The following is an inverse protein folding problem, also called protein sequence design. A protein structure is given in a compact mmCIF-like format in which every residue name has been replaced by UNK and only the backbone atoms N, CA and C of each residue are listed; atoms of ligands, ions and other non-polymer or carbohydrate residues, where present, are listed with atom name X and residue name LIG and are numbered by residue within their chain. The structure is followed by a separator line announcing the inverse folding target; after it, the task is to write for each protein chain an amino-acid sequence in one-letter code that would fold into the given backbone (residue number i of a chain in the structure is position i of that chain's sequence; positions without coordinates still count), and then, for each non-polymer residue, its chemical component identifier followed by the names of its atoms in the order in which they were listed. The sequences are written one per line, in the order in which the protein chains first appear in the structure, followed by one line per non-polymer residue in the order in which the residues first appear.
data_IF_384110519193
#
_entry.id   IF_384110519193
#
_cell.length_a   1.000
_cell.length_b   1.000
_cell.length_c   1.000
_cell.angle_alpha   90.00
_cell.angle_beta   90.00
_cell.angle_gamma   90.00
#
_symmetry.space_group_name_H-M   'P 1'
#
loop_
_entity.id
_entity.type
_entity.pdbx_description
1 polymer ?
#
# COMPACT_ATOMS: atom_id res chain seq x y z
N UNK A 1 -0.48 1.46 -14.34
CA UNK A 1 -0.24 -0.04 -14.48
C UNK A 1 -1.43 -0.44 -14.00
N UNK A 2 -1.03 -2.27 -14.82
CA UNK A 2 -2.48 -3.02 -14.50
C UNK A 2 -1.53 -4.70 -13.96
N UNK A 3 -1.16 -5.14 -13.13
CA UNK A 3 -1.04 -6.45 -12.93
C UNK A 3 -1.33 -7.52 -14.27
N UNK A 4 -2.64 -7.92 -14.22
CA UNK A 4 -3.20 -8.47 -15.40
C UNK A 4 -3.10 -7.83 -17.06
N UNK A 5 -2.63 -6.46 -17.06
CA UNK A 5 -2.76 -5.69 -17.98
C UNK A 5 -4.20 -5.76 -18.74
N UNK A 6 -5.32 -6.29 -18.33
CA UNK A 6 -6.75 -6.22 -19.11
C UNK A 6 -7.95 -4.89 -18.21
N UNK A 7 -7.16 -4.52 -17.09
CA UNK A 7 -8.22 -3.85 -16.68
C UNK A 7 -9.72 -2.84 -17.47
N UNK A 8 -10.22 -2.84 -17.86
CA UNK A 8 -10.78 -1.81 -18.53
C UNK A 8 -10.51 -0.71 -18.83
N UNK A 9 -10.52 -0.28 -17.66
CA UNK A 9 -10.86 1.54 -17.37
C UNK A 9 -9.01 1.40 -18.24
N UNK A 10 -8.21 0.95 -17.14
CA UNK A 10 -6.81 1.30 -17.38
C UNK A 10 -6.24 1.14 -19.10
N UNK A 11 -7.08 0.06 -19.76
CA UNK A 11 -6.19 -0.50 -21.24
C UNK A 11 -7.16 0.42 -22.19
N UNK A 12 -8.50 1.31 -21.87
CA UNK A 12 -9.11 2.45 -22.37
C UNK A 12 -8.52 3.87 -22.33
N UNK A 13 -8.36 3.99 -21.21
CA UNK A 13 -7.36 5.21 -20.93
C UNK A 13 -6.03 5.13 -21.90
N UNK A 14 -5.36 3.78 -21.80
CA UNK A 14 -3.99 3.71 -22.47
C UNK A 14 -4.18 3.83 -24.28
N UNK A 15 -5.60 3.48 -24.83
CA UNK A 15 -6.08 3.62 -26.09
C UNK A 15 -6.35 4.97 -26.05
N UNK A 16 -7.24 5.90 -25.34
CA UNK A 16 -7.13 7.02 -25.74
C UNK A 16 -5.86 8.23 -25.74
N UNK A 17 -4.74 7.89 -25.41
CA UNK A 17 -3.93 8.71 -24.76
C UNK A 17 -3.09 8.37 -26.18
N UNK A 18 -3.20 7.00 -27.06
CA UNK A 18 -2.40 6.90 -28.72
C UNK A 18 -2.53 8.46 -29.23
N UNK A 19 -3.48 9.11 -29.28
CA UNK A 19 -3.96 10.10 -30.29
C UNK A 19 -3.90 11.01 -29.77
N UNK A 20 -3.13 11.25 -28.19
CA UNK A 20 -2.73 12.80 -27.52
C UNK A 20 -1.37 12.73 -27.90
N UNK A 21 -0.83 13.94 -27.80
CA UNK A 21 1.00 14.33 -27.73
C UNK A 21 1.32 14.10 -26.70
N UNK A 22 1.50 12.92 -25.96
CA UNK A 22 2.04 12.68 -25.16
C UNK A 22 2.67 10.80 -24.87
N UNK A 23 3.88 10.79 -24.05
CA UNK A 23 4.73 9.28 -24.63
C UNK A 23 3.91 8.49 -23.53
N UNK A 24 3.40 7.23 -23.91
CA UNK A 24 2.87 5.63 -22.00
C UNK A 24 3.67 5.23 -22.18
N UNK A 25 3.91 4.83 -21.05
CA UNK A 25 4.57 3.85 -20.13
C UNK A 25 3.81 2.69 -19.70
N UNK A 26 3.44 1.38 -19.59
CA UNK A 26 2.83 0.60 -19.16
C UNK A 26 3.35 -0.60 -18.32
N UNK A 27 3.14 -1.01 -17.21
CA UNK A 27 3.54 -1.58 -15.89
C UNK A 27 2.71 -2.79 -16.09
N UNK A 28 2.74 -3.95 -16.91
CA UNK A 28 1.94 -4.92 -16.57
C UNK A 28 2.63 -6.63 -16.16
N UNK A 29 2.25 -7.38 -16.32
CA UNK A 29 3.21 -8.76 -15.75
C UNK A 29 3.35 -9.29 -17.20
N UNK A 30 2.59 -9.27 -18.57
CA UNK A 30 2.90 -10.36 -19.64
C UNK A 30 2.94 -9.08 -20.53
N UNK A 31 3.79 -9.61 -21.23
CA UNK A 31 4.24 -9.16 -23.26
C UNK A 31 2.82 -8.71 -24.01
N UNK A 32 2.02 -9.74 -23.61
CA UNK A 32 1.07 -9.57 -24.69
C UNK A 32 -0.40 -9.23 -24.16
N UNK A 33 -0.18 -9.13 -23.06
CA UNK A 33 -1.56 -8.18 -22.42
C UNK A 33 -1.93 -6.86 -23.67
N UNK A 34 -3.00 -6.56 -23.37
CA UNK A 34 -3.78 -5.72 -23.85
C UNK A 34 -3.24 -4.21 -23.59
N UNK A 35 -2.48 -3.86 -22.23
CA UNK A 35 -2.66 -2.83 -21.98
C UNK A 35 -0.93 -2.76 -22.50
N UNK A 36 -0.37 -4.26 -22.62
CA UNK A 36 1.08 -3.50 -23.41
C UNK A 36 1.05 -3.24 -24.67
N UNK A 37 0.21 -3.96 -25.66
CA UNK A 37 -0.39 -3.05 -26.93
C UNK A 37 -0.90 -2.03 -27.04
N UNK A 38 -0.94 -1.57 -26.02
CA UNK A 38 -1.84 -0.12 -26.02
C UNK A 38 -1.27 1.53 -25.58
N UNK A 39 0.46 1.34 -25.31
CA UNK A 39 1.45 2.05 -24.92
C UNK A 39 2.47 2.11 -25.70
N UNK A 40 3.04 3.23 -26.05
CA UNK A 40 4.63 3.18 -26.50
C UNK A 40 5.73 2.38 -25.80
N UNK A 41 5.80 2.28 -24.55
CA UNK A 41 6.97 1.65 -24.00
C UNK A 41 6.25 0.59 -22.71
N UNK A 42 5.78 -0.77 -23.20
CA UNK A 42 5.80 -1.59 -22.03
C UNK A 42 6.68 -2.27 -21.48
N UNK A 43 6.76 -1.87 -20.24
CA UNK A 43 7.68 -2.55 -19.36
C UNK A 43 6.55 -3.66 -18.81
N UNK A 44 6.79 -5.01 -18.70
CA UNK A 44 7.10 -6.03 -18.57
C UNK A 44 7.35 -6.67 -17.18
N UNK A 45 7.25 -6.95 -15.99
CA UNK A 45 7.94 -7.58 -15.30
C UNK A 45 8.12 -9.17 -14.56
N UNK A 46 7.14 -10.14 -15.53
CA UNK A 46 7.17 -11.45 -15.54
C UNK A 46 6.57 -11.85 -14.23
N UNK A 47 5.98 -12.76 -14.25
CA UNK A 47 5.04 -14.04 -13.55
C UNK A 47 5.30 -13.36 -12.16
N UNK A 48 4.47 -12.83 -11.41
CA UNK A 48 4.70 -12.98 -9.80
C UNK A 48 3.54 -12.86 -8.88
N UNK A 49 3.07 -13.12 -8.00
CA UNK A 49 2.58 -12.97 -7.18
C UNK A 49 2.22 -12.09 -6.13
N UNK A 50 3.44 -11.27 -6.41
CA UNK A 50 3.75 -9.97 -5.85
C UNK A 50 3.57 -9.04 -6.58
N UNK A 51 2.19 -8.49 -7.37
CA UNK A 51 2.18 -7.62 -8.56
C UNK A 51 2.03 -6.35 -7.78
N UNK A 52 1.66 -5.92 -6.77
CA UNK A 52 1.69 -4.56 -6.46
C UNK A 52 3.09 -4.15 -5.76
N UNK A 53 3.79 -5.26 -5.29
CA UNK A 53 5.41 -4.74 -5.00
C UNK A 53 6.01 -4.70 -6.55
N UNK A 54 5.85 -5.28 -7.45
CA UNK A 54 6.86 -4.98 -8.36
C UNK A 54 6.17 -3.78 -9.13
N UNK A 55 4.68 -3.63 -9.47
CA UNK A 55 4.36 -2.13 -9.83
C UNK A 55 4.97 -0.86 -8.84
N UNK A 56 5.00 -1.01 -7.56
CA UNK A 56 5.43 0.14 -6.83
C UNK A 56 7.27 0.16 -7.57
N UNK A 57 7.80 -0.86 -7.60
CA UNK A 57 9.38 -0.84 -7.53
C UNK A 57 9.40 -0.28 -8.80
N UNK A 58 9.14 -0.52 -10.01
CA UNK A 58 9.09 -0.10 -11.06
C UNK A 58 8.52 1.04 -11.37
N UNK A 59 7.47 1.44 -10.98
CA UNK A 59 7.08 3.40 -10.77
C UNK A 59 8.14 3.94 -10.24
N UNK A 60 8.82 3.76 -9.18
CA UNK A 60 10.05 4.35 -8.24
C UNK A 60 10.75 4.31 -9.26
N UNK A 61 11.15 3.60 -9.67
CA UNK A 61 12.98 3.41 -10.86
C UNK A 61 12.69 4.21 -11.79
N UNK A 62 11.51 4.51 -13.02
CA UNK A 62 11.32 5.21 -13.75
C UNK A 62 10.68 6.63 -13.30
N UNK A 63 10.41 7.01 -12.29
CA UNK A 63 10.17 8.22 -11.69
C UNK A 63 11.69 8.91 -11.52
N UNK A 64 12.63 8.05 -10.40
CA UNK A 64 13.87 8.74 -10.38
C UNK A 64 14.76 8.85 -11.22
N UNK A 65 14.48 7.85 -12.59
CA UNK A 65 15.13 8.14 -13.73
C UNK A 65 14.61 9.22 -14.51
N UNK A 66 13.54 9.89 -14.20
CA UNK A 66 12.71 10.99 -15.22
C UNK A 66 13.53 12.01 -14.09
N UNK A 67 13.50 12.01 -13.11
CA UNK A 67 14.01 13.11 -11.82
C UNK A 67 15.59 13.48 -12.34
N UNK A 68 16.47 12.43 -12.47
CA UNK A 68 17.35 12.62 -12.43
C UNK A 68 18.20 13.47 -14.11
N UNK A 69 17.38 13.02 -15.09
CA UNK A 69 17.46 14.08 -16.38
C UNK A 69 16.44 15.48 -15.93
N UNK A 70 15.71 15.00 -15.40
CA UNK A 70 14.52 16.90 -15.42
C UNK A 70 15.55 17.59 -14.19
N UNK A 71 15.83 17.37 -13.33
CA UNK A 71 16.19 17.78 -12.22
C UNK A 71 17.65 17.89 -11.46
N UNK A 72 18.40 18.17 -12.09
CA UNK A 72 19.83 18.32 -12.27
C UNK A 72 20.50 18.29 -10.37
N UNK A 73 19.84 18.77 -9.86
CA UNK A 73 20.21 18.71 -8.31
C UNK A 73 19.49 17.58 -7.48
N UNK A 74 18.77 16.41 -8.00
CA UNK A 74 18.19 15.78 -7.40
C UNK A 74 19.28 14.29 -7.86
N UNK A 75 19.78 13.69 -6.55
CA UNK A 75 20.82 12.91 -6.38
C UNK A 75 20.62 11.53 -5.79
N UNK A 76 19.29 11.21 -5.90
CA UNK A 76 18.80 10.47 -5.20
C UNK A 76 18.61 8.89 -6.09
N UNK A 77 19.00 8.96 -7.00
CA UNK A 77 18.21 7.87 -8.11
C UNK A 77 19.27 6.50 -8.13
N UNK A 78 20.95 7.06 -8.03
CA UNK A 78 21.61 5.53 -7.72
C UNK A 78 21.30 4.69 -6.23
N UNK A 79 20.97 5.53 -4.86
CA UNK A 79 21.16 5.08 -4.07
C UNK A 79 19.60 4.64 -3.98
N UNK A 80 18.59 4.74 -4.78
CA UNK A 80 17.14 4.73 -4.48
C UNK A 80 16.92 3.22 -5.25
N UNK A 81 17.75 3.21 -6.45
CA UNK A 81 17.36 1.80 -7.23
C UNK A 81 18.73 0.60 -6.51
N UNK A 82 19.41 1.09 -5.80
CA UNK A 82 20.14 0.44 -4.71
C UNK A 82 19.36 -0.17 -4.19
N UNK A 83 18.34 0.53 -3.11
CA UNK A 83 17.87 0.75 -2.00
C UNK A 83 16.60 -0.35 -2.76
N UNK A 84 15.91 -0.18 -3.74
CA UNK A 84 14.97 -1.28 -4.05
C UNK A 84 15.05 -2.25 -4.48
N UNK A 85 16.32 -2.63 -4.51
CA UNK A 85 17.30 -3.93 -4.76
C UNK A 85 17.24 -4.75 -3.19
N UNK A 86 17.19 -4.11 -2.42
CA UNK A 86 17.51 -4.83 -1.04
C UNK A 86 16.11 -4.68 -0.48
N UNK A 87 14.90 -4.13 -1.34
CA UNK A 87 13.64 -3.89 -0.77
C UNK A 87 13.14 -5.28 -0.39
N UNK A 88 13.33 -6.38 -1.49
CA UNK A 88 12.72 -7.89 -0.84
C UNK A 88 13.23 -8.10 0.22
N UNK A 89 14.07 -8.16 0.67
CA UNK A 89 15.19 -8.58 2.44
C UNK A 89 14.57 -7.68 3.20
N UNK A 90 14.28 -6.40 2.99
CA UNK A 90 13.50 -5.81 3.74
C UNK A 90 12.17 -5.85 4.43
N UNK A 91 11.33 -6.17 3.59
CA UNK A 91 9.81 -6.67 3.69
C UNK A 91 9.64 -8.00 4.36
N UNK A 92 10.55 -8.92 4.07
CA UNK A 92 10.30 -10.49 4.60
C UNK A 92 11.04 -10.46 6.10
N UNK A 93 12.06 -9.54 5.90
CA UNK A 93 12.86 -9.51 7.54
C UNK A 93 11.65 -8.14 8.28
N UNK A 94 10.61 -7.83 7.97
CA UNK A 94 9.48 -7.04 8.53
C UNK A 94 8.40 -7.74 8.90
N UNK A 95 8.07 -8.67 7.84
CA UNK A 95 6.95 -9.37 8.02
C UNK A 95 6.94 -10.66 9.11
N UNK A 96 8.79 -10.80 9.10
CA UNK A 96 8.84 -11.98 10.44
C UNK A 96 8.91 -11.04 11.41
N UNK A 97 9.22 -10.14 11.30
CA UNK A 97 9.31 -9.33 12.76
C UNK A 97 8.22 -8.79 13.87
N UNK A 98 6.87 -8.61 12.75
CA UNK A 98 6.04 -8.71 12.83
C UNK A 98 4.69 -9.82 13.38
N UNK A 99 5.15 -10.55 12.84
CA UNK A 99 4.46 -11.84 13.03
C UNK A 99 3.57 -11.63 14.50
N UNK A 100 4.34 -12.28 15.61
CA UNK A 100 3.97 -12.23 17.08
C UNK A 100 2.74 -10.93 16.94
N UNK A 101 2.93 -9.80 16.67
CA UNK A 101 2.32 -8.99 17.10
C UNK A 101 0.43 -9.06 16.18
N UNK A 102 1.05 -9.38 15.19
CA UNK A 102 -0.35 -9.53 13.90
C UNK A 102 -0.80 -10.73 14.67
N UNK A 103 -0.57 -11.48 14.92
CA UNK A 103 -0.80 -12.62 15.86
C UNK A 103 -2.36 -12.21 16.46
N UNK A 104 -1.18 -11.45 17.94
CA UNK A 104 -2.02 -11.28 18.49
C UNK A 104 -3.73 -10.30 18.83
N UNK A 105 -2.79 -8.67 17.33
CA UNK A 105 -3.58 -8.42 17.14
C UNK A 105 -4.90 -8.76 16.23
N UNK A 106 -4.36 -9.93 15.84
CA UNK A 106 -5.66 -10.27 14.47
C UNK A 106 -6.60 -11.16 15.83
N UNK A 107 -6.02 -11.97 16.62
CA UNK A 107 -6.86 -12.55 17.18
C UNK A 107 -8.07 -11.57 18.66
N UNK A 108 -7.60 -10.31 19.04
CA UNK A 108 -7.82 -9.39 19.55
C UNK A 108 -9.50 -8.64 19.00
N UNK A 109 -9.02 -8.66 17.48
CA UNK A 109 -10.06 -7.91 16.64
C UNK A 109 -10.73 -8.30 15.86
N UNK A 110 -10.39 -9.77 15.59
CA UNK A 110 -11.31 -10.77 14.59
C UNK A 110 -12.67 -10.65 14.32
N UNK A 111 -13.22 -10.35 16.17
CA UNK A 111 -15.05 -10.03 15.60
C UNK A 111 -15.33 -8.75 15.31
N UNK A 112 -14.15 -7.60 15.15
CA UNK A 112 -14.79 -6.53 14.87
C UNK A 112 -15.06 -6.71 13.39
N UNK A 113 -16.54 -5.97 13.14
CA UNK A 113 -16.70 -5.96 11.75
C UNK A 113 -16.67 -4.44 11.38
N UNK A 114 -16.08 -3.59 11.96
CA UNK A 114 -15.71 -1.99 11.52
C UNK A 114 -14.64 -1.87 11.86
N UNK A 115 -13.60 -0.89 11.06
CA UNK A 115 -12.40 -0.83 11.12
C UNK A 115 -12.14 0.60 10.52
N UNK A 116 -11.44 1.78 10.77
CA UNK A 116 -10.86 2.86 10.45
C UNK A 116 -9.41 2.70 10.34
N UNK A 117 -9.14 2.60 9.16
CA UNK A 117 -7.50 3.02 8.63
C UNK A 117 -7.11 4.24 8.33
N UNK A 118 -6.21 5.29 9.44
CA UNK A 118 -5.81 6.22 9.11
C UNK A 118 -4.22 6.67 8.26
N UNK A 119 -4.31 7.10 7.39
CA UNK A 119 -2.73 7.52 7.15
C UNK A 119 -2.32 8.73 6.26
N UNK A 120 -1.21 9.31 6.60
CA UNK A 120 -1.00 10.61 6.20
C UNK A 120 0.13 10.77 4.91
N UNK A 121 -0.20 11.26 3.75
CA UNK A 121 0.81 11.48 2.94
C UNK A 121 0.76 10.15 2.02
N UNK A 122 1.88 9.38 1.72
CA UNK A 122 1.94 8.24 1.03
C UNK A 122 1.55 7.33 1.91
N UNK A 123 1.08 7.27 3.14
CA UNK A 123 0.76 5.95 3.99
C UNK A 123 -1.00 5.84 3.77
N UNK A 124 -1.02 6.99 3.08
CA UNK A 124 -2.72 6.95 2.72
C UNK A 124 -3.07 5.56 1.53
N UNK A 125 -2.30 5.59 0.48
CA UNK A 125 -2.10 4.60 -0.28
C UNK A 125 -2.41 3.10 0.18
N UNK A 126 -0.98 2.81 1.18
CA UNK A 126 -1.26 1.79 2.13
C UNK A 126 -2.63 1.02 3.11
N UNK A 127 -2.88 2.82 3.74
CA UNK A 127 -4.24 2.59 4.04
C UNK A 127 -5.03 1.82 3.41
N UNK A 128 -5.71 2.51 1.88
CA UNK A 128 -6.67 2.45 1.40
C UNK A 128 -6.24 0.98 0.64
N UNK A 129 -4.77 0.34 0.04
CA UNK A 129 -4.76 -0.89 -0.06
C UNK A 129 -5.57 -1.98 1.18
N UNK A 130 -4.70 -2.07 2.28
CA UNK A 130 -5.28 -2.19 3.65
C UNK A 130 -7.04 -2.58 3.69
N UNK A 131 -7.47 -1.35 3.64
CA UNK A 131 -8.50 -1.14 3.81
C UNK A 131 -9.86 -1.43 2.83
N UNK A 132 -9.75 -1.30 1.62
CA UNK A 132 -10.45 -1.43 0.38
C UNK A 132 -10.23 -2.92 -0.26
N UNK A 133 -8.85 -3.09 -0.81
CA UNK A 133 -8.19 -3.85 -1.28
C UNK A 133 -8.24 -5.30 -0.81
N UNK A 134 -8.12 -5.46 1.36
CA UNK A 134 -7.63 -6.33 1.45
C UNK A 134 -8.93 -6.66 2.28
N UNK A 135 -9.33 -5.88 3.13
CA UNK A 135 -10.03 -6.12 4.27
C UNK A 135 -11.87 -6.26 4.05
N UNK A 136 -12.30 -4.94 2.95
CA UNK A 136 -13.34 -5.25 2.59
C UNK A 136 -13.46 -6.48 1.19
N UNK A 137 -12.71 -6.30 0.31
CA UNK A 137 -12.62 -7.67 -0.63
C UNK A 137 -12.29 -9.10 -0.20
N UNK A 138 -11.22 -9.21 0.80
CA UNK A 138 -10.92 -10.08 0.84
C UNK A 138 -11.41 -11.03 2.22
N UNK A 139 -11.73 -10.36 3.05
CA UNK A 139 -12.26 -10.40 4.02
C UNK A 139 -13.65 -10.37 4.32
N UNK A 140 -14.31 -9.02 3.95
CA UNK A 140 -16.07 -8.41 3.71
C UNK A 140 -16.01 -8.11 4.93
N UNK A 141 -15.03 -7.50 5.51
CA UNK A 141 -15.00 -6.07 6.62
C UNK A 141 -15.57 -4.87 6.34
N UNK A 142 -16.40 -3.92 7.04
CA UNK A 142 -16.69 -3.20 6.82
C UNK A 142 -15.52 -2.20 7.32
N UNK A 143 -14.77 -1.51 6.16
CA UNK A 143 -13.55 -0.53 6.98
C UNK A 143 -13.33 0.70 6.34
N UNK A 144 -12.92 1.51 6.58
CA UNK A 144 -12.92 3.09 6.30
C UNK A 144 -11.51 3.89 6.01
N UNK A 145 -11.22 3.59 5.09
CA UNK A 145 -9.77 4.52 4.61
C UNK A 145 -9.87 6.21 5.06
N UNK A 146 -9.13 7.05 6.04
CA UNK A 146 -8.99 7.95 6.22
C UNK A 146 -7.88 8.63 5.63
N UNK A 147 -7.85 9.89 5.48
CA UNK A 147 -6.53 10.51 4.97
C UNK A 147 -6.59 11.45 6.23
N UNK A 148 -5.32 11.29 7.06
CA UNK A 148 -4.97 12.06 8.28
C UNK A 148 -5.02 13.58 8.23
N UNK A 149 -5.16 14.35 7.05
CA UNK A 149 -5.57 15.98 6.64
C UNK A 149 -6.95 15.91 7.25
N UNK A 150 -7.73 14.95 6.86
CA UNK A 150 -9.44 15.03 6.64
C UNK A 150 -9.34 14.92 8.19
N UNK A 151 -8.96 14.56 9.30
CA UNK A 151 -9.43 13.12 10.05
C UNK A 151 -10.26 14.50 11.17
N UNK A 152 -9.54 15.74 11.05
CA UNK A 152 -10.29 16.60 11.82
C UNK A 152 -11.54 17.38 11.59
N UNK A 153 -12.03 16.86 10.28
CA UNK A 153 -13.10 17.67 9.61
C UNK A 153 -14.33 16.50 9.77
N UNK A 154 -14.89 15.52 11.10
CA UNK A 154 -15.74 14.97 10.79
C UNK A 154 -15.07 13.15 11.51
N UNK A 155 -14.18 13.04 10.99
CA UNK A 155 -13.57 11.15 11.42
C UNK A 155 -13.72 11.29 12.74
N UNK A 156 -13.04 12.29 13.55
CA UNK A 156 -12.79 12.64 14.73
C UNK A 156 -13.75 12.31 15.99
N UNK A 157 -14.77 12.49 15.11
CA UNK A 157 -15.93 12.32 16.32
C UNK A 157 -16.94 10.76 16.33
N UNK A 158 -16.06 10.37 15.78
CA UNK A 158 -16.22 8.87 16.04
C UNK A 158 -15.21 7.97 16.79
N UNK A 159 -14.37 8.51 17.56
CA UNK A 159 -13.58 7.52 18.23
C UNK A 159 -13.77 7.98 19.22
N UNK A 160 -14.14 6.20 19.97
CA UNK A 160 -14.34 6.10 21.35
C UNK A 160 -14.38 4.28 21.17
N UNK A 161 -14.32 4.03 22.66
CA UNK A 161 -14.23 2.42 22.83
C UNK A 161 -14.58 1.38 22.42
N UNK A 162 -15.20 1.72 20.83
CA UNK A 162 -16.02 0.20 20.36
C UNK A 162 -15.40 -0.14 18.97
N UNK A 163 -14.41 0.82 18.20
CA UNK A 163 -14.28 0.72 17.13
C UNK A 163 -12.80 0.59 16.78
N UNK A 164 -12.11 -0.34 16.39
CA UNK A 164 -10.50 -0.19 16.39
C UNK A 164 -10.37 0.87 15.28
N UNK A 165 -8.71 1.58 15.56
CA UNK A 165 -8.45 1.90 14.33
C UNK A 165 -6.90 1.23 14.42
N UNK A 166 -6.42 1.69 12.37
CA UNK A 166 -5.28 1.45 12.40
C UNK A 166 -4.97 2.90 11.98
N UNK A 167 -3.51 3.12 12.67
CA UNK A 167 -2.85 4.74 12.16
C UNK A 167 -1.50 4.19 11.85
N UNK A 168 -1.21 4.72 10.62
CA UNK A 168 0.44 4.02 9.56
C UNK A 168 0.75 5.71 9.93
N UNK A 169 2.11 5.31 10.13
CA UNK A 169 3.19 6.50 10.13
C UNK A 169 3.99 6.41 9.55
N UNK A 170 4.54 7.00 8.59
CA UNK A 170 5.62 7.21 7.13
C UNK A 170 6.62 8.08 8.06
N UNK A 171 8.06 8.13 7.69
CA UNK A 171 8.80 9.23 7.48
C UNK A 171 9.14 10.35 6.74
N UNK A 172 8.11 10.66 5.91
CA UNK A 172 8.07 11.58 4.89
C UNK A 172 7.23 12.74 5.80
N UNK A 173 7.30 14.29 4.95
CA UNK A 173 6.98 15.31 5.77
C UNK A 173 5.54 14.97 5.82
N UNK A 174 4.77 14.60 5.80
CA UNK A 174 3.47 14.34 6.25
C UNK A 174 3.21 13.51 7.50
N UNK A 175 4.36 13.22 8.12
CA UNK A 175 4.32 12.68 9.69
C UNK A 175 3.53 13.52 10.59
N UNK A 176 3.65 14.91 10.55
CA UNK A 176 3.42 15.20 11.78
C UNK A 176 1.79 15.19 12.02
N UNK A 177 0.86 15.00 10.48
CA UNK A 177 -0.52 15.20 10.61
C UNK A 177 -1.00 13.71 11.18
N UNK A 178 0.02 12.40 10.98
CA UNK A 178 -0.45 10.76 11.26
C UNK A 178 -0.64 11.32 12.93
N UNK A 179 0.83 12.23 13.33
CA UNK A 179 1.36 12.36 14.70
C UNK A 179 0.28 12.96 15.49
N UNK A 180 -0.66 14.01 14.83
CA UNK A 180 -1.51 15.29 15.96
C UNK A 180 -2.56 14.01 15.92
N UNK A 181 -2.88 12.80 14.97
CA UNK A 181 -4.17 11.69 15.04
C UNK A 181 -3.93 10.83 15.90
N UNK A 182 -2.36 10.38 16.01
CA UNK A 182 -1.95 9.58 17.10
C UNK A 182 -2.64 10.17 18.86
N UNK A 183 -1.97 11.37 18.66
CA UNK A 183 -1.63 12.54 20.09
C UNK A 183 -3.10 12.14 20.38
N UNK A 184 -4.33 12.65 19.55
CA UNK A 184 -5.78 12.67 19.82
C UNK A 184 -6.10 11.62 20.12
N UNK A 185 -6.17 10.34 19.70
CA UNK A 185 -6.55 9.07 19.60
C UNK A 185 -6.72 8.45 20.71
N UNK A 186 -5.51 8.25 21.36
CA UNK A 186 -5.04 8.13 22.77
C UNK A 186 -5.07 8.62 24.06
N UNK A 187 -5.91 9.46 23.96
CA UNK A 187 -6.72 10.26 25.02
C UNK A 187 -8.31 9.79 25.09
N UNK A 188 -9.01 8.79 23.71
CA UNK A 188 -10.42 8.18 23.96
C UNK A 188 -10.57 7.24 23.86
N UNK A 189 -9.36 6.65 23.32
CA UNK A 189 -9.64 5.14 23.22
C UNK A 189 -8.12 4.53 23.26
N UNK A 190 -8.01 3.02 23.80
CA UNK A 190 -6.93 1.88 23.94
C UNK A 190 -7.16 1.17 22.22
N UNK A 191 -7.98 0.99 21.41
CA UNK A 191 -8.22 0.08 20.57
C UNK A 191 -7.60 0.52 19.63
N UNK A 192 -6.33 1.10 19.36
CA UNK A 192 -5.43 1.71 18.43
C UNK A 192 -4.36 0.56 18.19
N UNK A 193 -3.99 -0.05 17.15
CA UNK A 193 -3.44 -0.62 16.58
C UNK A 193 -2.01 0.57 15.91
N UNK A 194 -0.88 0.94 16.17
CA UNK A 194 -0.47 2.03 15.17
C UNK A 194 1.12 1.29 14.90
N UNK A 195 0.83 1.70 13.55
CA UNK A 195 2.08 1.03 12.79
C UNK A 195 3.15 2.46 12.17
N UNK A 196 3.91 2.20 13.10
CA UNK A 196 5.35 3.42 12.64
C UNK A 196 6.34 2.54 11.79
N UNK A 197 6.63 2.78 10.69
CA UNK A 197 7.67 2.46 9.60
C UNK A 197 9.43 2.42 10.36
N UNK A 198 9.41 3.54 11.12
CA UNK A 198 10.47 3.93 11.89
C UNK A 198 10.84 2.49 13.30
N UNK A 199 9.55 1.63 13.62
CA UNK A 199 9.86 0.55 14.22
C UNK A 199 10.64 -0.44 13.33
N UNK A 200 10.69 -0.81 12.29
CA UNK A 200 11.63 -1.57 11.23
C UNK A 200 13.04 -0.54 11.01
N UNK A 201 13.73 -2.12 10.95
CA UNK A 201 15.32 -1.92 11.08
C UNK A 201 15.59 -1.73 9.09
N UNK A 202 14.67 -1.75 7.96
CA UNK A 202 14.78 -1.89 6.92
C UNK A 202 16.20 -1.62 6.20
N UNK A 203 16.98 -3.16 6.48
CA UNK A 203 18.60 -3.46 6.20
C UNK A 203 18.14 -3.15 4.48
N UNK A 204 19.87 -2.35 3.83
CA UNK A 204 20.14 -2.47 2.47
C UNK A 204 19.28 -0.86 2.29
N UNK A 205 18.45 -0.75 3.15
CA UNK A 205 17.43 0.53 2.35
C UNK A 205 18.40 1.93 3.15
N UNK A 206 18.85 2.66 2.05
CA UNK A 206 19.45 3.98 2.60
C UNK A 206 18.50 5.02 3.68
N UNK A 207 19.02 5.87 4.02
CA UNK A 207 18.34 7.11 5.03
C UNK A 207 17.30 7.77 4.55
N UNK A 208 17.25 8.53 3.69
CA UNK A 208 16.69 9.31 2.67
C UNK A 208 15.82 8.47 1.70
N UNK A 209 16.01 6.96 1.67
CA UNK A 209 15.10 6.54 0.77
C UNK A 209 14.25 5.78 1.38
N UNK A 210 14.18 6.12 3.19
CA UNK A 210 13.10 5.30 3.82
C UNK A 210 11.84 5.80 3.94
N UNK A 211 11.49 6.86 3.93
CA UNK A 211 10.40 7.57 3.56
C UNK A 211 9.43 6.86 2.20
N UNK A 212 10.72 6.80 0.97
CA UNK A 212 9.76 6.32 0.03
C UNK A 212 9.73 4.89 0.13
N UNK A 213 10.51 4.40 0.59
CA UNK A 213 10.15 2.87 1.29
C UNK A 213 8.37 2.52 2.23
N UNK A 214 8.52 3.58 2.88
CA UNK A 214 7.96 3.29 4.28
C UNK A 214 6.55 2.68 3.72
N UNK A 215 5.96 3.15 2.86
CA UNK A 215 4.45 2.50 2.49
C UNK A 215 4.81 0.51 2.18
N UNK A 216 5.69 0.54 1.18
CA UNK A 216 5.66 -0.99 1.05
C UNK A 216 6.13 -1.91 2.06
N UNK A 217 6.88 -1.17 3.44
CA UNK A 217 7.44 -1.48 4.90
C UNK A 217 6.02 -1.88 5.73
N UNK A 218 5.60 -1.06 5.53
CA UNK A 218 3.96 -1.02 6.33
C UNK A 218 2.99 -1.77 6.05
N UNK A 219 2.70 -1.92 4.63
CA UNK A 219 2.22 -3.27 3.97
C UNK A 219 2.75 -4.87 4.14
N UNK A 220 3.83 -4.74 3.87
CA UNK A 220 4.49 -6.34 4.49
C UNK A 220 3.82 -6.75 6.09
N UNK A 221 4.28 -5.46 6.81
CA UNK A 221 4.01 -5.74 8.21
C UNK A 221 2.02 -5.99 8.33
N UNK A 222 1.85 -5.37 7.44
CA UNK A 222 0.33 -5.61 7.86
C UNK A 222 -0.44 -6.68 7.02
N UNK A 223 0.55 -7.43 6.09
CA UNK A 223 0.01 -8.91 5.43
C UNK A 223 -0.37 -10.09 6.65
N UNK A 224 0.85 -9.35 7.51
CA UNK A 224 0.62 -10.96 8.35
C UNK A 224 -0.37 -10.71 9.45
N UNK A 225 -1.16 -9.22 9.59
CA UNK A 225 -2.45 -9.02 10.34
C UNK A 225 -3.48 -10.26 9.18
N UNK A 226 -3.69 -9.51 8.48
CA UNK A 226 -4.65 -9.85 7.36
C UNK A 226 -4.52 -11.62 7.35
N UNK A 227 -3.27 -12.01 7.01
CA UNK A 227 -3.22 -13.79 6.77
C UNK A 227 -3.91 -13.94 8.25
N UNK A 228 -3.31 -13.53 9.32
CA UNK A 228 -4.06 -14.33 10.96
C UNK A 228 -5.32 -14.05 10.88
N UNK A 229 -5.73 -12.51 10.49
CA UNK A 229 -7.37 -12.37 10.25
C UNK A 229 -8.03 -13.64 9.29
N UNK A 230 -7.67 -13.93 8.45
CA UNK A 230 -8.10 -15.07 7.63
C UNK A 230 -8.25 -16.38 8.12
N UNK A 231 -7.22 -16.39 8.97
CA UNK A 231 -7.49 -17.96 9.58
C UNK A 231 -8.04 -17.33 10.33
N UNK A 232 -8.28 -16.94 11.16
CA UNK A 232 -9.29 -16.72 12.53
C UNK A 232 -10.38 -16.56 12.27
N UNK A 233 -11.17 -15.91 10.80
CA UNK A 233 -12.09 -16.08 9.97
C UNK A 233 -12.73 -17.21 9.47
N UNK A 234 -11.47 -18.65 9.59
CA UNK A 234 -11.81 -19.36 8.51
C UNK A 234 -12.03 -18.90 6.98
N UNK A 235 -11.51 -18.01 6.52
CA UNK A 235 -12.05 -16.89 5.12
C UNK A 235 -10.87 -16.89 4.47
N UNK A 236 -10.72 -17.52 3.79
CA UNK A 236 -9.19 -17.39 2.81
C UNK A 236 -8.97 -16.02 1.60
N UNK A 237 -7.81 -15.23 1.84
CA UNK A 237 -7.47 -14.13 1.18
C UNK A 237 -7.95 -14.04 -0.14
N UNK A 238 -7.82 -15.56 -0.79
CA UNK A 238 -8.13 -15.36 -2.23
C UNK A 238 -9.90 -16.01 -2.19
N UNK A 239 -11.03 -15.68 -1.35
CA UNK A 239 -12.34 -15.79 -2.03
C UNK A 239 -12.54 -14.80 -1.70
N UNK A 240 -13.78 -14.76 -3.26
CA UNK A 240 -14.44 -13.45 -3.68
C UNK A 240 -15.63 -14.42 -3.59
N UNK A 241 -16.55 -12.84 -3.68
CA UNK A 241 -18.37 -13.42 -3.66
C UNK A 241 -18.40 -12.99 -4.94
N UNK A 242 -18.15 -11.95 -6.06
CA UNK A 242 -18.62 -11.48 -6.94
C UNK A 242 -17.52 -11.46 -8.43
N UNK A 243 -16.20 -10.80 -7.63
CA UNK A 243 -14.85 -10.94 -8.99
C UNK A 243 -14.76 -11.88 -9.26
N UNK A 244 -14.44 -12.05 -10.40
CA UNK A 244 -14.27 -13.15 -11.70
C UNK A 244 -15.31 -14.18 -11.99
N UNK A 245 -16.39 -14.13 -10.98
CA UNK A 245 -17.40 -14.97 -10.89
C UNK A 245 -19.00 -14.27 -11.61
N UNK A 246 -18.64 -13.52 -11.91
CA UNK A 246 -19.90 -12.75 -12.96
C UNK A 246 -19.59 -11.13 -13.43
N UNK A 247 -20.29 -10.76 -14.52
CA UNK A 247 -19.72 -9.62 -15.08
C UNK A 247 -20.45 -8.08 -14.22
N UNK A 248 -19.59 -7.08 -14.54
CA UNK A 248 -20.13 -5.88 -13.71
C UNK A 248 -19.70 -4.87 -14.64
#
# INVERSE_FOLDING_TARGET
GSHSGTTKETVEAAQFLQDQPCTTVGFTQKTDAPLAQAVDYPLPYGETKAGYYANYIMMQALVSGFLKVAEPGWQVHETLLDSLGALPEALAQTAIQNDSRATEEARLYKDDRIMYVVGAGPMFSTAYVLGVCVLMEMQWMHVHPIVAAEFFHGPFEIVDETIPLILLMGEDPSRPEAERVVRFCKRFTERLMIYDSKDFAMPGIAAEVRPIAAPMILEAALSRFSEHLAVWHNHPLTTRRYMWKMEY
#
